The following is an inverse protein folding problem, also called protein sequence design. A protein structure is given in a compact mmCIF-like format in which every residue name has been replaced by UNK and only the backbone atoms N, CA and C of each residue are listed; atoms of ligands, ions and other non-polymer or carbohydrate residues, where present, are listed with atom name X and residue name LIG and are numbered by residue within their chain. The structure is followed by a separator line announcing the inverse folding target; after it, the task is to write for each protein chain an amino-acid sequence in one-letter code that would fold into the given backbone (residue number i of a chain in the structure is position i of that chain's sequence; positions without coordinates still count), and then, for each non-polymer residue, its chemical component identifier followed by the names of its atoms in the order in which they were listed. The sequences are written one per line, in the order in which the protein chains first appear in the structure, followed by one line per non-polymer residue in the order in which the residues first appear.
data_IF_501465681795
#
_entry.id   IF_501465681795
#
_cell.length_a   1.000
_cell.length_b   1.000
_cell.length_c   1.000
_cell.angle_alpha   90.00
_cell.angle_beta   90.00
_cell.angle_gamma   90.00
#
_symmetry.space_group_name_H-M   'P 1'
#
loop_
_entity.id
_entity.type
_entity.pdbx_description
1 polymer ?
#
# COMPACT_ATOMS: atom_id res chain seq x y z
N UNK A 1 -26.01 35.53 -53.30
CA UNK A 1 -26.32 34.35 -52.06
C UNK A 1 -26.17 33.25 -52.54
N UNK A 2 -26.00 31.97 -51.78
CA UNK A 2 -26.00 32.17 -50.23
C UNK A 2 -24.87 30.44 -49.66
N UNK A 3 -23.84 31.22 -50.08
CA UNK A 3 -22.45 30.21 -49.39
C UNK A 3 -22.36 29.70 -48.10
N UNK A 4 -23.57 29.82 -47.29
CA UNK A 4 -23.64 30.19 -45.70
C UNK A 4 -23.91 28.41 -44.99
N UNK A 5 -24.19 27.56 -46.08
CA UNK A 5 -25.39 26.08 -45.26
C UNK A 5 -24.07 24.84 -45.17
N UNK A 6 -22.84 25.61 -45.77
CA UNK A 6 -21.85 23.98 -45.68
C UNK A 6 -20.69 24.04 -44.10
N UNK A 7 -20.71 25.00 -43.73
CA UNK A 7 -19.64 25.49 -42.36
C UNK A 7 -20.76 25.23 -41.32
N UNK A 8 -21.81 24.89 -41.27
CA UNK A 8 -22.18 24.98 -39.68
C UNK A 8 -22.70 23.32 -39.60
N UNK A 9 -22.23 22.51 -40.37
CA UNK A 9 -22.16 20.53 -40.57
C UNK A 9 -20.81 20.03 -39.86
N UNK A 10 -19.67 20.92 -40.13
CA UNK A 10 -17.99 20.17 -40.24
C UNK A 10 -18.02 21.04 -38.12
N UNK A 11 -18.20 21.87 -37.98
CA UNK A 11 -18.19 22.49 -36.67
C UNK A 11 -19.09 21.79 -35.71
N UNK A 12 -19.61 21.02 -35.69
CA UNK A 12 -20.16 20.34 -34.68
C UNK A 12 -20.04 19.24 -34.53
N UNK A 13 -19.43 18.43 -35.69
CA UNK A 13 -18.98 17.02 -35.55
C UNK A 13 -17.20 17.04 -34.81
N UNK A 14 -16.19 17.63 -35.14
CA UNK A 14 -15.30 17.72 -34.77
C UNK A 14 -15.41 18.88 -32.94
N UNK A 15 -16.30 19.53 -32.73
CA UNK A 15 -16.70 19.89 -31.45
C UNK A 15 -17.58 18.65 -30.77
N UNK A 16 -17.68 17.65 -30.65
CA UNK A 16 -18.69 16.54 -30.39
C UNK A 16 -17.05 15.33 -30.00
N UNK A 17 -16.15 15.04 -30.83
CA UNK A 17 -15.09 14.09 -30.88
C UNK A 17 -14.19 14.57 -30.22
N UNK A 18 -13.59 16.34 -29.86
CA UNK A 18 -12.91 16.98 -28.70
C UNK A 18 -13.40 16.59 -27.40
N UNK A 19 -14.95 16.82 -27.56
CA UNK A 19 -15.42 16.36 -26.07
C UNK A 19 -15.39 15.55 -25.86
N UNK A 20 -15.47 14.23 -26.29
CA UNK A 20 -15.46 12.87 -26.30
C UNK A 20 -13.97 12.39 -26.06
N UNK A 21 -13.17 12.51 -26.66
CA UNK A 21 -11.34 12.57 -26.01
C UNK A 21 -11.35 13.11 -25.17
N UNK A 22 -12.02 14.28 -24.88
CA UNK A 22 -11.59 15.25 -23.32
C UNK A 22 -12.44 14.55 -21.92
N UNK A 23 -13.73 13.87 -22.21
CA UNK A 23 -14.36 13.18 -20.94
C UNK A 23 -13.39 11.98 -20.74
N UNK A 24 -13.18 11.10 -22.20
CA UNK A 24 -12.06 9.79 -21.75
C UNK A 24 -11.15 9.93 -21.20
N UNK A 25 -9.95 11.30 -21.35
CA UNK A 25 -8.79 11.78 -20.59
C UNK A 25 -9.65 11.91 -19.29
N UNK A 26 -10.24 12.66 -18.79
CA UNK A 26 -10.78 13.12 -17.63
C UNK A 26 -11.35 11.62 -17.01
N UNK A 27 -12.05 10.63 -17.38
CA UNK A 27 -12.29 9.82 -16.50
C UNK A 27 -10.90 8.76 -16.49
N UNK A 28 -9.69 8.52 -17.30
CA UNK A 28 -9.00 8.20 -17.28
C UNK A 28 -8.20 8.58 -16.13
N UNK A 29 -7.46 9.96 -16.03
CA UNK A 29 -7.19 10.86 -15.12
C UNK A 29 -7.97 10.66 -13.95
N UNK A 30 -9.46 10.74 -13.51
CA UNK A 30 -9.88 10.28 -12.47
C UNK A 30 -9.32 8.55 -11.76
N UNK A 31 -9.92 7.72 -12.80
CA UNK A 31 -9.17 6.45 -12.21
C UNK A 31 -7.68 6.26 -11.84
N UNK A 32 -6.72 7.20 -12.30
CA UNK A 32 -5.53 6.78 -12.26
C UNK A 32 -5.45 7.42 -10.64
N UNK A 33 -5.75 8.54 -10.40
CA UNK A 33 -5.93 9.40 -9.33
C UNK A 33 -6.93 8.68 -8.03
N UNK A 34 -7.59 7.81 -8.38
CA UNK A 34 -8.18 7.02 -7.04
C UNK A 34 -7.38 5.61 -7.29
N UNK A 35 -6.67 5.12 -8.35
CA UNK A 35 -5.88 4.29 -7.86
C UNK A 35 -4.29 4.88 -7.23
N UNK A 36 -4.14 5.97 -7.43
CA UNK A 36 -3.03 6.57 -6.47
C UNK A 36 -3.14 6.58 -4.87
N UNK A 37 -4.58 6.58 -5.05
CA UNK A 37 -5.04 6.55 -3.39
C UNK A 37 -5.14 5.31 -3.13
N UNK A 38 -4.42 4.44 -3.60
CA UNK A 38 -4.55 2.79 -2.66
C UNK A 38 -3.24 3.27 -2.27
N UNK A 39 -3.81 3.85 -0.46
CA UNK A 39 -2.78 3.47 0.21
C UNK A 39 -1.70 2.70 0.56
N UNK A 40 -0.58 2.73 0.36
CA UNK A 40 0.33 1.37 0.68
C UNK A 40 0.29 1.13 2.16
N UNK A 41 -0.86 0.71 2.42
CA UNK A 41 -0.83 0.04 4.01
C UNK A 41 0.74 -0.66 3.92
N UNK A 42 1.13 -0.19 4.99
CA UNK A 42 2.41 -0.29 4.61
C UNK A 42 2.92 -1.93 5.44
N UNK A 43 3.80 -2.21 5.35
CA UNK A 43 3.91 -3.80 5.87
C UNK A 43 4.08 -3.87 7.22
N UNK A 44 2.64 -3.72 7.43
CA UNK A 44 1.51 -3.79 8.60
C UNK A 44 1.67 -5.22 8.76
N UNK A 45 1.71 -6.31 9.97
CA UNK A 45 1.35 -7.17 10.73
C UNK A 45 -0.14 -7.23 10.31
N UNK A 46 -0.60 -8.27 9.63
CA UNK A 46 -2.37 -8.58 10.09
C UNK A 46 -1.98 -9.57 10.53
N UNK A 47 -1.78 -10.17 11.44
CA UNK A 47 -1.60 -11.49 12.22
C UNK A 47 -0.27 -11.57 12.61
N UNK A 48 -0.27 -12.38 14.13
CA UNK A 48 1.14 -13.23 14.71
C UNK A 48 1.16 -14.40 14.15
N UNK A 49 2.49 -14.44 14.30
CA UNK A 49 3.04 -15.97 14.56
C UNK A 49 2.82 -16.92 15.50
N UNK A 50 2.72 -17.87 15.88
CA UNK A 50 2.57 -18.50 17.28
C UNK A 50 4.46 -18.99 17.95
N UNK A 51 4.56 -19.33 17.22
CA UNK A 51 6.12 -19.38 17.61
C UNK A 51 7.10 -19.71 16.28
N UNK A 52 8.24 -19.20 16.88
CA UNK A 52 9.13 -19.49 15.64
C UNK A 52 10.53 -20.79 16.01
N UNK A 53 10.35 -21.77 15.27
CA UNK A 53 10.77 -22.88 15.44
C UNK A 53 12.44 -22.80 15.58
N UNK A 54 13.11 -21.69 14.81
CA UNK A 54 14.48 -21.56 14.78
C UNK A 54 14.92 -20.22 15.31
N UNK A 55 14.92 -20.10 16.74
CA UNK A 55 14.86 -18.55 17.46
C UNK A 55 16.24 -17.92 16.94
N UNK A 56 17.12 -19.26 16.85
CA UNK A 56 18.81 -19.02 17.04
C UNK A 56 18.89 -18.01 15.24
N UNK A 57 18.36 -17.60 14.40
CA UNK A 57 18.06 -17.28 12.98
C UNK A 57 17.76 -16.04 13.68
N UNK A 58 16.91 -14.92 14.40
CA UNK A 58 16.26 -13.78 14.51
C UNK A 58 17.63 -12.95 14.83
N UNK A 59 18.22 -12.21 14.01
CA UNK A 59 19.34 -11.24 14.16
C UNK A 59 18.62 -10.06 14.79
N UNK A 60 17.58 -9.41 14.18
CA UNK A 60 16.97 -8.36 14.80
C UNK A 60 15.22 -8.31 15.06
N UNK A 61 15.13 -6.80 15.74
CA UNK A 61 13.56 -6.93 16.02
C UNK A 61 13.51 -5.56 16.04
N UNK A 62 11.97 -5.20 14.89
CA UNK A 62 11.60 -3.79 15.34
C UNK A 62 10.31 -3.84 15.76
N UNK A 63 9.76 -2.47 16.29
CA UNK A 63 8.48 -2.44 17.12
C UNK A 63 7.57 -1.49 16.08
N UNK A 64 6.54 -2.46 15.71
CA UNK A 64 5.66 -1.49 14.93
C UNK A 64 4.33 -1.08 16.02
N UNK A 65 4.27 0.14 16.08
CA UNK A 65 3.33 0.45 17.03
C UNK A 65 1.55 0.65 16.13
N UNK A 66 0.49 1.27 17.04
CA UNK A 66 -0.33 1.32 16.20
C UNK A 66 -0.76 2.45 16.66
N UNK A 67 -0.23 3.37 14.97
CA UNK A 67 -0.42 5.26 15.30
C UNK A 67 -1.64 5.33 14.14
N UNK A 68 -2.62 4.62 13.96
CA UNK A 68 -3.59 4.96 12.45
C UNK A 68 -3.66 3.99 11.12
N UNK A 69 -2.05 3.61 10.85
CA UNK A 69 -1.56 3.17 10.30
C UNK A 69 -1.85 1.77 9.94
N UNK A 70 -0.89 0.82 10.94
CA UNK A 70 -1.39 -0.23 11.63
C UNK A 70 -1.83 -0.42 12.39
N UNK A 71 -3.21 -1.18 12.46
CA UNK A 71 -3.91 -1.67 13.43
C UNK A 71 -3.66 -2.09 14.95
N UNK A 72 -2.83 -2.85 14.78
CA UNK A 72 -2.49 -4.09 15.62
C UNK A 72 -0.54 -3.88 15.86
N UNK A 73 -0.55 -3.70 17.34
CA UNK A 73 1.08 -3.91 17.92
C UNK A 73 1.51 -5.08 17.49
N UNK A 74 3.01 -4.86 16.71
CA UNK A 74 3.87 -5.85 16.94
C UNK A 74 5.14 -5.95 17.10
N UNK A 75 5.55 -6.91 16.91
CA UNK A 75 7.07 -7.39 17.41
C UNK A 75 7.81 -7.92 15.99
N UNK A 76 8.22 -7.27 14.67
CA UNK A 76 8.80 -7.79 13.52
C UNK A 76 10.24 -8.33 13.81
N UNK A 77 10.26 -9.83 13.69
CA UNK A 77 11.75 -10.56 13.96
C UNK A 77 12.26 -10.73 12.37
N UNK A 78 13.49 -9.79 11.97
CA UNK A 78 14.09 -9.95 10.89
C UNK A 78 15.05 -11.42 11.29
N UNK A 79 15.03 -12.25 10.06
CA UNK A 79 15.42 -13.52 10.46
C UNK A 79 16.80 -13.79 9.44
N UNK A 80 17.72 -14.47 9.90
CA UNK A 80 18.45 -14.56 8.61
C UNK A 80 18.95 -15.17 7.31
N UNK A 81 17.36 -15.88 7.19
CA UNK A 81 17.54 -16.34 5.61
C UNK A 81 16.23 -16.55 5.29
N UNK A 82 15.66 -15.23 5.53
CA UNK A 82 14.27 -14.65 5.21
C UNK A 82 14.11 -12.98 4.63
N UNK A 83 13.68 -12.58 3.75
CA UNK A 83 13.28 -11.79 3.11
C UNK A 83 12.38 -10.71 4.01
N UNK A 84 11.51 -11.54 4.53
CA UNK A 84 10.05 -10.88 5.14
C UNK A 84 10.66 -11.25 6.73
N UNK A 85 10.13 -10.42 7.43
CA UNK A 85 9.98 -10.56 8.87
C UNK A 85 9.11 -11.26 9.44
N UNK A 86 9.50 -11.91 10.35
CA UNK A 86 7.95 -12.57 11.14
C UNK A 86 7.11 -11.77 11.89
N UNK A 87 5.98 -11.44 12.00
CA UNK A 87 5.44 -10.75 13.03
C UNK A 87 4.78 -11.80 14.38
N UNK A 88 5.48 -11.06 15.41
CA UNK A 88 5.15 -11.41 16.77
C UNK A 88 3.96 -10.66 17.75
N UNK A 89 3.38 -11.31 18.69
CA UNK A 89 2.40 -10.45 19.45
C UNK A 89 3.98 -10.10 20.67
N UNK A 90 3.34 -9.02 21.02
CA UNK A 90 4.26 -8.66 22.30
C UNK A 90 4.26 -8.84 23.57
N UNK A 91 2.96 -9.61 23.63
CA UNK A 91 2.59 -9.79 24.89
C UNK A 91 2.84 -11.44 24.69
N UNK A 92 3.40 -11.99 23.88
CA UNK A 92 3.47 -13.30 24.27
C UNK A 92 4.93 -13.54 25.16
N UNK A 93 5.10 -14.41 25.94
CA UNK A 93 6.24 -14.55 26.46
C UNK A 93 7.60 -14.92 25.97
N UNK A 94 7.33 -15.96 24.84
CA UNK A 94 8.58 -16.62 24.01
C UNK A 94 9.17 -15.09 23.41
N UNK A 95 8.22 -14.00 22.83
CA UNK A 95 8.78 -12.85 22.20
C UNK A 95 9.76 -11.92 22.72
N UNK A 96 8.83 -11.85 24.30
CA UNK A 96 9.64 -11.02 25.41
C UNK A 96 11.10 -11.50 25.98
N UNK A 97 11.17 -12.56 25.75
CA UNK A 97 12.01 -13.34 25.79
C UNK A 97 13.29 -13.38 24.71
N UNK A 98 12.75 -13.27 23.82
CA UNK A 98 13.71 -13.01 22.40
C UNK A 98 13.94 -11.63 22.35
N UNK A 99 13.22 -11.29 22.62
CA UNK A 99 13.31 -9.28 23.07
C UNK A 99 14.50 -8.71 23.62
N UNK A 100 14.57 -9.53 24.84
CA UNK A 100 15.41 -9.65 26.07
C UNK A 100 16.96 -9.77 25.47
N UNK A 101 17.14 -11.18 25.09
CA UNK A 101 18.16 -11.52 24.43
C UNK A 101 18.81 -10.86 23.20
N UNK A 102 18.31 -9.91 22.54
CA UNK A 102 18.77 -9.40 21.17
C UNK A 102 19.06 -7.98 21.40
N UNK A 103 18.27 -6.95 23.01
CA UNK A 103 18.54 -6.51 23.13
C UNK A 103 19.26 -6.15 24.48
N UNK A 104 20.85 -6.36 24.91
CA UNK A 104 21.22 -6.54 26.03
C UNK A 104 21.55 -5.29 26.37
N UNK A 105 20.71 -4.62 27.51
CA UNK A 105 21.00 -3.83 28.18
C UNK A 105 22.37 -3.57 28.49
#
# INVERSE_FOLDING_TARGET
MNNTSRTAATAGRTTAAMKFHALVLILLFACMYLSLAQGSYGNCCLGYAKEIRRKANIISYTKQESDGDCNIKAILFTMKRRPKPVCANPNDEWVKKEMGRLNPQ
#
